data_IF_880786585881
#
_entry.id   IF_880786585881
#
_cell.length_a   1.000
_cell.length_b   1.000
_cell.length_c   1.000
_cell.angle_alpha   90.00
_cell.angle_beta   90.00
_cell.angle_gamma   90.00
#
_symmetry.space_group_name_H-M   'P 1'
#
loop_
_entity.id
_entity.type
_entity.pdbx_description
1 polymer ?
#
# COMPACT_ATOMS: atom_id res chain seq x y z
N UNK A 1 -49.26 -43.46 83.45
CA UNK A 1 -49.30 -42.26 84.25
C UNK A 1 -50.77 -41.81 83.19
N UNK A 2 -51.98 -41.72 83.72
CA UNK A 2 -52.64 -40.82 82.69
C UNK A 2 -52.42 -39.77 82.93
N UNK A 3 -52.43 -38.29 81.71
CA UNK A 3 -53.73 -37.24 81.99
C UNK A 3 -54.10 -36.90 80.59
N UNK A 4 -55.04 -36.38 80.66
CA UNK A 4 -55.85 -35.69 79.42
C UNK A 4 -56.48 -34.73 79.81
N UNK A 5 -56.71 -33.01 79.16
CA UNK A 5 -55.94 -32.87 77.35
C UNK A 5 -55.79 -31.38 77.46
N UNK A 6 -55.84 -30.51 76.79
CA UNK A 6 -56.34 -29.03 76.38
C UNK A 6 -56.48 -28.96 74.88
N UNK A 7 -57.85 -28.61 74.54
CA UNK A 7 -57.86 -28.08 73.48
C UNK A 7 -57.94 -26.63 73.34
N UNK A 8 -57.33 -26.38 72.45
CA UNK A 8 -57.22 -24.98 72.10
C UNK A 8 -57.81 -24.96 70.61
N UNK A 9 -58.57 -23.97 69.87
CA UNK A 9 -59.62 -23.37 68.46
C UNK A 9 -57.96 -22.94 67.73
N UNK A 10 -57.56 -23.55 66.73
CA UNK A 10 -56.46 -23.36 66.15
C UNK A 10 -56.85 -22.84 64.43
N UNK A 11 -57.95 -23.40 64.50
CA UNK A 11 -57.99 -24.57 62.65
C UNK A 11 -58.61 -23.22 61.51
N UNK A 12 -59.01 -21.80 62.40
CA UNK A 12 -60.02 -21.25 61.36
C UNK A 12 -58.38 -19.65 60.99
N UNK A 13 -57.50 -19.88 61.76
CA UNK A 13 -56.43 -18.60 61.44
C UNK A 13 -55.13 -19.20 60.30
N UNK A 14 -54.71 -19.90 60.80
CA UNK A 14 -53.58 -20.98 59.88
C UNK A 14 -54.17 -21.21 58.32
N UNK A 15 -55.47 -21.54 57.94
CA UNK A 15 -56.29 -21.75 56.75
C UNK A 15 -56.12 -20.17 55.94
N UNK A 16 -56.44 -19.20 56.66
CA UNK A 16 -56.60 -17.86 55.98
C UNK A 16 -55.24 -17.39 55.38
N UNK A 17 -54.11 -17.60 56.18
CA UNK A 17 -52.89 -17.37 55.87
C UNK A 17 -52.60 -17.59 55.52
N UNK A 18 -52.35 -19.44 54.69
CA UNK A 18 -52.11 -20.09 54.07
C UNK A 18 -52.69 -19.86 52.35
N UNK A 19 -54.14 -19.12 52.71
CA UNK A 19 -54.31 -18.83 51.17
C UNK A 19 -53.99 -17.92 50.84
N UNK A 20 -53.53 -16.75 51.53
CA UNK A 20 -53.30 -15.27 51.59
C UNK A 20 -51.73 -15.58 51.03
N UNK A 21 -50.93 -16.18 51.46
CA UNK A 21 -50.08 -16.53 50.76
C UNK A 21 -49.79 -17.17 49.50
N UNK A 22 -50.74 -18.50 49.56
CA UNK A 22 -50.40 -18.70 48.15
C UNK A 22 -51.07 -17.87 47.21
N UNK A 23 -52.10 -17.01 47.11
CA UNK A 23 -52.93 -15.68 46.04
C UNK A 23 -51.40 -15.00 45.96
N UNK A 24 -50.72 -14.70 47.11
CA UNK A 24 -49.35 -13.85 46.96
C UNK A 24 -48.63 -14.03 45.90
N UNK A 25 -48.46 -15.34 46.15
CA UNK A 25 -46.89 -15.94 45.64
C UNK A 25 -47.54 -16.34 43.75
N UNK A 26 -48.58 -16.95 43.77
CA UNK A 26 -49.15 -16.65 42.26
C UNK A 26 -49.39 -15.32 41.80
N UNK A 27 -49.21 -14.12 42.46
CA UNK A 27 -49.41 -13.01 42.06
C UNK A 27 -47.91 -12.87 41.59
N UNK A 28 -46.58 -12.86 42.18
CA UNK A 28 -45.81 -12.94 42.11
C UNK A 28 -45.00 -13.44 41.15
N UNK A 29 -45.37 -14.57 41.06
CA UNK A 29 -44.98 -15.24 39.74
C UNK A 29 -45.29 -15.03 39.07
N UNK A 30 -46.75 -14.37 38.71
CA UNK A 30 -47.09 -13.79 37.39
C UNK A 30 -46.63 -12.48 36.99
N UNK A 31 -46.11 -11.81 38.26
CA UNK A 31 -45.63 -10.70 37.75
C UNK A 31 -43.94 -10.77 37.41
N UNK A 32 -43.36 -11.95 38.04
CA UNK A 32 -41.83 -12.26 37.40
C UNK A 32 -42.04 -12.78 35.89
N UNK A 33 -43.14 -13.32 35.24
CA UNK A 33 -43.41 -14.25 33.96
C UNK A 33 -43.68 -13.18 32.94
N UNK A 34 -44.42 -12.11 33.65
CA UNK A 34 -44.63 -10.96 32.84
C UNK A 34 -43.38 -9.72 32.98
N UNK A 35 -42.52 -10.25 33.63
CA UNK A 35 -41.44 -8.98 33.71
C UNK A 35 -40.09 -9.88 32.56
N UNK A 36 -40.25 -11.33 32.80
CA UNK A 36 -38.96 -12.01 31.97
C UNK A 36 -39.78 -11.81 30.37
N UNK A 37 -40.80 -11.70 30.25
CA UNK A 37 -40.97 -11.73 28.56
C UNK A 37 -40.99 -10.23 28.54
N UNK A 38 -40.99 -9.33 28.97
CA UNK A 38 -40.38 -8.24 28.76
C UNK A 38 -38.87 -7.62 28.45
N UNK A 39 -38.20 -8.87 29.52
CA UNK A 39 -36.74 -8.27 29.20
C UNK A 39 -36.24 -9.39 27.98
N UNK A 40 -36.79 -10.47 27.32
CA UNK A 40 -37.09 -11.24 26.39
C UNK A 40 -36.89 -10.58 24.99
N UNK A 41 -38.22 -9.42 25.08
CA UNK A 41 -38.58 -9.01 24.21
C UNK A 41 -37.34 -7.47 23.77
N UNK A 42 -36.75 -6.79 24.94
CA UNK A 42 -36.10 -5.77 24.81
C UNK A 42 -34.59 -6.27 24.34
N UNK A 43 -34.40 -7.75 24.66
CA UNK A 43 -32.94 -8.19 24.43
C UNK A 43 -33.21 -9.17 22.72
N UNK A 44 -34.19 -9.32 22.36
CA UNK A 44 -34.70 -9.55 20.62
C UNK A 44 -34.03 -7.97 20.02
N UNK A 45 -34.84 -7.16 20.50
CA UNK A 45 -34.46 -5.77 19.85
C UNK A 45 -33.44 -5.53 19.65
N UNK A 46 -31.97 -5.71 20.94
CA UNK A 46 -31.40 -5.37 20.71
C UNK A 46 -30.15 -6.22 19.83
N UNK A 47 -30.84 -7.66 19.35
CA UNK A 47 -29.68 -8.76 18.92
C UNK A 47 -30.55 -8.43 17.56
N UNK A 48 -31.51 -7.66 17.28
CA UNK A 48 -32.16 -7.55 15.90
C UNK A 48 -31.49 -5.89 15.35
N UNK A 49 -31.62 -5.26 16.25
CA UNK A 49 -30.68 -3.85 16.22
C UNK A 49 -29.16 -4.18 15.79
N UNK A 50 -28.31 -4.79 16.60
CA UNK A 50 -27.37 -5.38 16.16
C UNK A 50 -26.21 -6.13 15.14
N UNK A 51 -27.52 -6.30 14.55
CA UNK A 51 -27.40 -7.08 13.03
C UNK A 51 -27.70 -5.97 12.00
N UNK A 52 -27.95 -5.38 12.45
CA UNK A 52 -28.12 -4.00 10.72
C UNK A 52 -27.66 -2.68 10.78
N UNK A 53 -26.75 -2.15 10.03
CA UNK A 53 -26.16 -1.01 10.37
C UNK A 53 -26.82 -0.53 9.14
N UNK A 54 -27.83 -0.53 9.00
CA UNK A 54 -28.64 0.59 7.75
C UNK A 54 -29.95 1.58 8.92
N UNK A 55 -29.34 2.60 9.56
CA UNK A 55 -30.40 3.11 9.89
C UNK A 55 -31.72 3.39 10.08
N UNK A 56 -32.30 3.50 8.70
CA UNK A 56 -33.57 3.21 8.39
C UNK A 56 -34.37 1.51 8.96
N UNK A 57 -33.48 0.50 8.70
CA UNK A 57 -33.62 -0.19 8.78
C UNK A 57 -33.98 -0.99 10.34
N UNK A 58 -32.81 -0.45 11.15
CA UNK A 58 -32.67 -0.29 12.45
C UNK A 58 -34.13 -0.06 12.93
N UNK A 59 -34.43 1.11 12.83
CA UNK A 59 -35.61 2.01 13.00
C UNK A 59 -36.69 0.95 13.08
N UNK A 60 -37.31 0.49 11.46
CA UNK A 60 -38.38 0.01 11.40
C UNK A 60 -38.60 -1.14 12.45
N UNK A 61 -37.26 -1.95 12.36
CA UNK A 61 -37.20 -3.54 13.38
C UNK A 61 -37.55 -3.08 14.78
N UNK A 62 -37.16 -1.59 15.42
CA UNK A 62 -37.56 -1.02 16.85
C UNK A 62 -39.28 -0.60 16.44
N UNK A 63 -39.59 0.03 15.47
CA UNK A 63 -40.94 0.22 15.39
C UNK A 63 -41.66 -0.73 15.87
N UNK A 64 -41.47 -1.75 14.50
CA UNK A 64 -41.91 -3.40 14.77
C UNK A 64 -42.23 -3.89 16.04
N UNK A 65 -41.15 -3.69 16.59
CA UNK A 65 -40.88 -4.67 18.19
C UNK A 65 -41.57 -3.96 19.30
N UNK A 66 -41.68 -2.89 19.40
CA UNK A 66 -42.00 -1.69 19.91
C UNK A 66 -43.86 -2.01 20.11
N UNK A 67 -44.16 -2.20 18.67
CA UNK A 67 -45.69 -2.35 18.82
C UNK A 67 -46.39 -3.28 19.40
N UNK A 68 -45.86 -4.45 20.02
CA UNK A 68 -46.72 -5.42 20.68
C UNK A 68 -46.15 -5.20 22.14
N UNK A 69 -45.44 -4.38 22.70
CA UNK A 69 -44.86 -4.13 23.76
C UNK A 69 -46.22 -2.32 24.74
N UNK A 70 -46.40 -1.43 24.05
CA UNK A 70 -47.08 -0.43 23.69
C UNK A 70 -48.41 -0.34 23.05
N UNK A 71 -48.47 -0.75 22.54
CA UNK A 71 -49.79 -1.13 21.46
C UNK A 71 -50.08 0.01 20.74
N UNK A 72 -49.18 1.09 20.44
CA UNK A 72 -49.21 2.87 19.83
C UNK A 72 -49.85 2.44 19.04
N UNK A 73 -50.86 3.37 18.21
CA UNK A 73 -51.50 3.62 17.07
C UNK A 73 -50.50 4.71 16.37
N UNK A 74 -49.43 5.33 16.72
CA UNK A 74 -48.50 5.83 16.17
C UNK A 74 -47.02 6.02 16.81
N UNK A 75 -45.87 6.00 16.04
CA UNK A 75 -44.33 5.90 16.33
C UNK A 75 -44.28 6.55 15.40
N UNK A 76 -42.72 7.53 16.00
CA UNK A 76 -42.06 8.06 15.25
C UNK A 76 -40.66 8.63 15.72
N UNK A 77 -39.23 8.66 15.59
CA UNK A 77 -38.01 8.84 15.73
C UNK A 77 -37.75 10.29 15.42
N UNK A 78 -37.47 11.06 15.96
CA UNK A 78 -36.97 12.21 15.88
C UNK A 78 -35.05 12.35 15.79
N UNK A 79 -34.99 12.56 15.04
CA UNK A 79 -33.34 12.69 15.05
C UNK A 79 -32.83 13.83 14.51
N UNK A 80 -31.76 14.75 15.69
CA UNK A 80 -31.24 15.84 15.80
C UNK A 80 -30.12 15.79 14.88
N UNK A 81 -30.02 16.79 13.63
CA UNK A 81 -28.56 16.54 13.00
C UNK A 81 -27.59 17.78 13.91
N UNK A 82 -26.14 17.57 13.31
CA UNK A 82 -25.77 18.51 13.83
C UNK A 82 -25.46 20.01 13.62
N UNK A 83 -26.30 20.56 12.68
CA UNK A 83 -26.71 21.93 12.39
C UNK A 83 -28.08 22.44 13.20
N UNK A 84 -28.18 21.64 13.80
CA UNK A 84 -29.30 21.72 15.18
C UNK A 84 -30.78 21.39 14.26
N UNK A 85 -30.70 21.00 13.00
CA UNK A 85 -32.16 20.56 12.00
C UNK A 85 -32.90 19.46 12.76
N UNK A 86 -34.40 19.13 12.31
CA UNK A 86 -34.57 17.57 12.96
C UNK A 86 -34.86 16.69 11.70
N UNK A 87 -35.27 15.61 11.92
CA UNK A 87 -35.54 14.81 10.56
C UNK A 87 -36.45 13.52 11.58
N UNK A 88 -37.55 13.83 11.13
CA UNK A 88 -38.68 12.59 11.82
C UNK A 88 -38.91 11.83 10.71
N UNK A 89 -39.07 10.61 11.41
CA UNK A 89 -38.73 9.36 10.69
C UNK A 89 -40.04 8.62 11.25
N UNK A 90 -41.39 8.34 10.17
CA UNK A 90 -42.62 7.91 10.78
C UNK A 90 -42.09 6.20 10.68
N UNK A 91 -42.38 5.37 11.88
CA UNK A 91 -41.98 4.36 11.99
C UNK A 91 -43.61 3.24 12.13
N UNK A 92 -44.60 3.72 12.42
CA UNK A 92 -46.07 3.47 12.30
C UNK A 92 -46.73 4.42 11.92
N UNK A 93 -47.84 4.49 11.69
CA UNK A 93 -49.35 5.52 11.67
C UNK A 93 -49.23 6.33 10.33
N UNK A 94 -50.10 7.26 10.16
CA UNK A 94 -49.91 8.50 9.04
C UNK A 94 -48.44 9.17 9.39
N UNK A 95 -47.17 9.18 8.09
CA UNK A 95 -46.13 9.91 7.98
C UNK A 95 -46.62 11.62 8.74
N UNK A 96 -45.42 12.19 8.61
CA UNK A 96 -45.59 13.50 9.37
C UNK A 96 -44.54 14.22 8.70
N UNK A 97 -44.72 15.05 8.05
CA UNK A 97 -43.65 16.13 7.60
C UNK A 97 -43.48 17.19 8.59
N UNK A 98 -41.63 17.48 7.80
CA UNK A 98 -40.75 17.84 9.08
C UNK A 98 -41.34 19.35 9.37
N UNK A 99 -41.72 20.05 8.28
CA UNK A 99 -42.43 21.53 8.01
C UNK A 99 -43.13 21.94 9.27
N UNK A 100 -43.62 21.24 10.33
CA UNK A 100 -44.38 22.13 10.99
C UNK A 100 -43.30 21.83 12.50
N UNK A 101 -42.30 21.81 12.59
CA UNK A 101 -41.45 20.89 13.62
C UNK A 101 -40.37 22.55 14.31
N UNK A 102 -40.92 23.52 13.90
CA UNK A 102 -40.23 25.26 14.33
C UNK A 102 -41.06 25.32 15.91
N UNK A 103 -40.30 24.56 16.70
CA UNK A 103 -40.10 23.83 17.87
C UNK A 103 -40.99 25.40 18.70
N UNK A 104 -41.89 25.44 18.74
CA UNK A 104 -42.80 26.66 20.10
C UNK A 104 -42.22 26.05 21.64
N UNK A 105 -41.97 26.49 22.47
CA UNK A 105 -41.17 26.08 23.65
C UNK A 105 -42.51 25.03 24.31
N UNK A 106 -43.65 25.53 24.16
CA UNK A 106 -44.72 24.47 24.50
C UNK A 106 -44.84 23.14 23.41
N UNK A 107 -44.23 22.60 22.66
CA UNK A 107 -43.88 21.23 22.11
C UNK A 107 -43.15 20.20 22.84
N UNK A 108 -44.19 19.13 23.58
CA UNK A 108 -43.46 18.21 24.58
C UNK A 108 -42.13 17.27 23.53
N UNK A 109 -42.05 17.54 22.53
CA UNK A 109 -40.66 16.97 21.42
C UNK A 109 -39.50 17.96 21.88
N UNK A 110 -40.20 19.19 21.54
CA UNK A 110 -39.11 20.30 22.39
C UNK A 110 -38.45 20.28 23.07
N UNK A 111 -39.34 19.94 24.50
CA UNK A 111 -39.36 20.09 25.84
C UNK A 111 -38.27 18.82 25.87
N UNK A 112 -38.79 17.46 25.17
CA UNK A 112 -37.79 16.47 25.65
C UNK A 112 -36.41 16.75 24.89
N UNK A 113 -35.97 16.91 23.84
CA UNK A 113 -34.74 17.41 23.06
C UNK A 113 -34.32 18.84 24.04
N UNK A 114 -34.63 19.17 24.56
CA UNK A 114 -34.20 20.53 24.97
C UNK A 114 -34.04 19.97 26.65
N UNK A 115 -34.57 19.05 27.28
CA UNK A 115 -34.35 18.81 28.81
C UNK A 115 -33.67 17.83 29.19
N UNK A 116 -34.03 16.64 28.01
CA UNK A 116 -33.21 15.37 28.09
C UNK A 116 -34.66 14.71 29.30
N UNK A 117 -35.69 15.61 29.27
CA UNK A 117 -36.43 14.40 30.25
C UNK A 117 -37.45 14.07 29.19
N UNK A 118 -38.12 13.01 29.92
CA UNK A 118 -39.13 11.69 29.38
C UNK A 118 -40.61 12.88 29.78
N UNK A 119 -41.73 13.16 28.24
CA UNK A 119 -42.94 13.61 28.50
C UNK A 119 -43.88 11.77 28.55
N UNK A 120 -44.89 12.24 29.49
CA UNK A 120 -45.67 11.89 29.52
C UNK A 120 -47.00 12.64 29.55
N UNK A 121 -48.27 12.12 28.34
CA UNK A 121 -49.05 13.21 28.52
C UNK A 121 -50.23 12.23 28.55
N UNK A 122 -51.13 12.27 29.26
CA UNK A 122 -52.07 10.99 29.32
C UNK A 122 -53.17 11.42 29.20
N UNK A 123 -54.05 12.57 28.59
CA UNK A 123 -54.86 13.41 27.92
C UNK A 123 -54.89 14.25 27.21
N UNK A 124 -55.24 14.53 25.82
CA UNK A 124 -55.80 15.43 25.54
C UNK A 124 -54.74 16.71 24.86
N UNK A 125 -53.76 16.71 24.86
CA UNK A 125 -52.86 16.90 24.20
C UNK A 125 -53.06 18.14 22.81
N UNK A 126 -53.29 19.54 22.91
CA UNK A 126 -53.60 20.06 21.51
C UNK A 126 -52.37 20.80 20.89
N UNK A 127 -51.30 20.91 21.35
CA UNK A 127 -50.01 21.46 20.71
C UNK A 127 -49.09 20.93 20.25
N UNK A 128 -49.29 19.49 19.32
CA UNK A 128 -48.27 18.68 19.35
C UNK A 128 -48.89 18.55 17.43
N UNK A 129 -47.84 17.83 16.56
CA UNK A 129 -48.65 17.16 15.11
C UNK A 129 -49.25 16.34 16.13
N UNK A 130 -48.83 15.41 17.17
CA UNK A 130 -49.79 14.41 17.24
C UNK A 130 -51.46 14.11 18.00
N UNK A 131 -52.03 15.85 17.95
CA UNK A 131 -52.61 16.39 18.75
C UNK A 131 -54.41 15.59 18.11
N UNK A 132 -53.73 14.49 17.15
CA UNK A 132 -54.98 13.74 16.99
C UNK A 132 -54.67 12.79 18.01
N UNK A 133 -54.37 12.21 18.82
CA UNK A 133 -54.25 11.21 19.60
C UNK A 133 -54.26 11.25 21.24
N UNK A 134 -55.17 10.52 22.02
CA UNK A 134 -55.59 10.74 23.71
C UNK A 134 -54.49 11.26 24.18
N UNK A 135 -53.52 10.10 23.77
CA UNK A 135 -52.05 10.07 25.35
C UNK A 135 -51.17 9.45 24.62
N UNK A 136 -50.11 10.32 24.84
CA UNK A 136 -48.59 10.13 24.46
C UNK A 136 -47.65 10.13 25.30
N UNK A 137 -46.32 9.68 24.67
CA UNK A 137 -45.10 9.63 25.54
C UNK A 137 -44.20 9.84 24.32
N UNK A 138 -42.90 10.96 24.88
CA UNK A 138 -41.80 11.12 24.16
C UNK A 138 -40.73 10.80 25.18
N UNK A 139 -39.57 10.32 24.79
CA UNK A 139 -38.15 9.73 25.05
C UNK A 139 -37.62 9.96 24.76
N UNK A 140 -36.36 10.91 24.89
CA UNK A 140 -35.26 11.33 24.47
C UNK A 140 -34.08 10.28 24.23
N UNK A 141 -33.67 10.59 23.22
CA UNK A 141 -32.28 9.70 22.55
C UNK A 141 -31.53 10.26 23.21
N UNK A 142 -30.59 9.14 23.75
CA UNK A 142 -29.32 9.84 24.64
C UNK A 142 -28.27 8.77 24.46
N UNK A 143 -26.99 10.47 23.94
CA UNK A 143 -25.95 9.14 23.62
C UNK A 143 -24.46 9.91 24.67
N UNK A 144 -23.57 9.86 25.37
CA UNK A 144 -22.71 10.34 26.11
C UNK A 144 -23.09 11.94 27.12
N UNK A 145 -24.87 11.72 27.14
CA UNK A 145 -25.31 13.00 28.08
C UNK A 145 -25.92 13.87 27.22
N UNK A 146 -25.57 13.30 26.08
CA UNK A 146 -26.22 14.03 24.54
C UNK A 146 -27.41 13.73 24.46
N UNK A 147 -28.59 14.83 23.75
CA UNK A 147 -29.81 14.65 23.44
C UNK A 147 -29.31 14.23 21.58
N UNK A 148 -29.50 12.84 21.30
CA UNK A 148 -29.17 12.34 19.85
C UNK A 148 -30.73 12.61 18.97
N UNK A 149 -31.72 12.76 19.36
CA UNK A 149 -32.93 12.71 18.93
C UNK A 149 -34.45 12.48 20.22
N UNK A 150 -35.43 11.79 19.97
CA UNK A 150 -36.54 11.23 20.68
C UNK A 150 -37.03 10.14 19.33
N UNK A 151 -37.79 9.15 20.57
CA UNK A 151 -38.76 8.39 20.12
C UNK A 151 -40.01 8.77 20.67
N UNK A 152 -40.91 8.29 19.81
CA UNK A 152 -42.48 9.02 20.46
C UNK A 152 -43.44 8.29 20.04
N UNK A 153 -44.35 7.89 20.86
CA UNK A 153 -45.44 6.83 20.59
C UNK A 153 -46.36 7.54 21.63
N UNK A 154 -47.57 7.18 20.46
CA UNK A 154 -49.48 8.29 20.62
C UNK A 154 -50.26 6.68 20.77
N UNK A 155 -51.01 7.05 20.83
CA UNK A 155 -52.39 6.22 21.13
C UNK A 155 -53.61 7.05 21.73
N UNK A 156 -54.88 5.96 21.07
CA UNK A 156 -56.11 6.95 20.85
C UNK A 156 -56.64 5.99 22.24
N UNK A 157 -58.00 6.82 22.26
CA UNK A 157 -58.85 5.73 23.21
C UNK A 157 -59.66 4.71 22.94
N UNK A 158 -59.77 4.19 24.19
CA UNK A 158 -59.75 4.19 25.28
C UNK A 158 -58.48 4.00 26.16
N UNK A 159 -57.51 3.72 25.75
CA UNK A 159 -56.29 3.94 25.95
C UNK A 159 -55.60 4.30 26.57
N UNK A 160 -54.55 4.57 27.11
CA UNK A 160 -53.92 6.11 27.83
C UNK A 160 -52.39 5.72 28.70
N UNK A 161 -51.61 5.84 28.23
CA UNK A 161 -50.22 6.04 29.07
C UNK A 161 -50.25 5.59 30.29
N UNK A 162 -49.42 4.99 31.01
CA UNK A 162 -48.98 4.77 32.28
C UNK A 162 -47.36 5.73 32.82
N UNK A 163 -46.95 5.26 33.85
CA UNK A 163 -45.47 5.44 33.93
C UNK A 163 -44.70 4.41 33.87
N UNK A 164 -45.39 2.84 34.08
CA UNK A 164 -44.96 2.09 33.47
C UNK A 164 -44.43 1.69 31.93
N UNK A 165 -45.27 1.88 31.37
CA UNK A 165 -45.24 2.31 29.82
C UNK A 165 -43.99 2.96 29.41
N UNK A 166 -43.69 4.12 30.16
CA UNK A 166 -42.92 5.48 29.95
C UNK A 166 -41.44 4.31 30.43
N UNK A 167 -41.28 3.51 31.51
CA UNK A 167 -40.34 2.68 31.96
C UNK A 167 -39.54 2.31 30.32
N UNK A 168 -41.09 1.18 29.99
CA UNK A 168 -40.83 0.26 28.97
C UNK A 168 -40.08 1.26 27.54
N UNK A 169 -40.91 2.16 26.98
CA UNK A 169 -39.91 2.84 26.53
C UNK A 169 -39.15 3.84 26.68
N UNK A 170 -38.37 4.05 27.52
CA UNK A 170 -37.05 4.24 28.44
C UNK A 170 -36.10 3.49 28.32
N UNK A 171 -36.46 2.07 27.97
CA UNK A 171 -35.59 0.90 27.95
C UNK A 171 -35.15 0.92 26.29
N UNK A 172 -36.67 1.01 25.25
CA UNK A 172 -36.20 1.13 24.07
C UNK A 172 -35.06 2.03 23.18
N UNK A 173 -35.49 3.29 23.68
CA UNK A 173 -35.07 4.86 23.91
C UNK A 173 -33.44 3.71 23.99
N UNK A 174 -32.92 3.83 24.87
CA UNK A 174 -31.23 3.05 25.11
C UNK A 174 -31.46 2.41 24.43
N UNK A 175 -31.27 1.07 24.08
CA UNK A 175 -31.20 0.10 23.11
C UNK A 175 -30.81 1.23 21.10
N UNK A 176 -32.07 1.68 21.09
CA UNK A 176 -32.03 2.50 19.88
C UNK A 176 -31.17 4.29 19.85
N UNK A 177 -30.72 4.49 21.01
CA UNK A 177 -29.44 5.18 20.91
C UNK A 177 -28.49 4.83 20.35
N UNK A 178 -28.26 3.37 21.27
CA UNK A 178 -26.66 3.04 21.08
C UNK A 178 -26.50 2.23 19.52
N UNK A 179 -27.95 1.78 18.96
CA UNK A 179 -28.06 1.28 17.32
C UNK A 179 -28.02 2.35 16.53
N UNK A 180 -27.93 3.79 16.53
CA UNK A 180 -27.99 4.95 16.14
C UNK A 180 -26.64 5.25 15.63
N UNK A 181 -25.76 5.09 16.92
CA UNK A 181 -24.51 5.75 17.41
C UNK A 181 -23.78 4.20 16.65
N UNK A 182 -23.72 3.22 16.73
CA UNK A 182 -22.93 2.05 16.16
C UNK A 182 -23.08 2.23 14.64
N UNK A 183 -24.13 2.53 14.11
CA UNK A 183 -24.76 2.61 12.60
C UNK A 183 -23.57 3.97 11.95
N UNK A 184 -23.30 5.14 12.65
CA UNK A 184 -22.95 6.23 12.56
C UNK A 184 -21.45 6.12 12.79
N UNK A 185 -21.00 5.36 13.40
CA UNK A 185 -19.42 5.11 13.37
C UNK A 185 -18.51 3.82 12.85
N UNK A 186 -19.95 3.06 12.39
CA UNK A 186 -19.61 2.12 11.32
C UNK A 186 -19.35 3.12 9.77
N UNK A 187 -19.98 3.48 9.63
CA UNK A 187 -19.98 4.63 8.37
C UNK A 187 -18.89 5.65 8.32
N UNK A 188 -18.39 5.97 9.28
CA UNK A 188 -17.37 6.73 9.64
C UNK A 188 -15.98 6.04 9.62
N UNK A 189 -16.24 4.76 9.97
CA UNK A 189 -15.25 3.78 9.81
C UNK A 189 -14.51 3.05 8.29
N UNK A 190 -15.72 3.24 7.44
CA UNK A 190 -15.48 2.44 6.83
C UNK A 190 -15.03 3.92 5.15
N UNK A 191 -15.54 4.97 6.10
CA UNK A 191 -14.59 6.08 4.73
C UNK A 191 -13.15 6.21 5.26
N UNK A 192 -13.32 6.28 6.34
CA UNK A 192 -11.79 5.95 6.82
C UNK A 192 -10.67 5.37 6.03
N UNK A 193 -11.33 4.48 6.40
CA UNK A 193 -10.81 2.99 5.74
C UNK A 193 -10.64 2.82 4.18
N UNK A 194 -11.53 3.52 3.12
CA UNK A 194 -11.35 3.94 1.99
C UNK A 194 -10.23 4.98 1.53
N UNK A 195 -9.99 5.91 2.51
CA UNK A 195 -9.56 6.94 2.32
C UNK A 195 -7.54 6.85 3.07
N UNK A 196 -7.61 5.71 3.60
CA UNK A 196 -6.80 5.28 4.66
C UNK A 196 -6.01 4.14 3.37
N UNK A 197 -6.67 3.26 2.42
CA UNK A 197 -6.42 2.41 1.47
C UNK A 197 -5.74 3.27 0.11
N UNK A 198 -6.53 4.56 -0.22
CA UNK A 198 -5.97 5.15 -1.14
C UNK A 198 -4.81 5.76 -0.80
N UNK A 199 -4.43 6.47 0.04
CA UNK A 199 -3.08 7.20 0.80
C UNK A 199 -2.03 6.06 0.89
N UNK A 200 -2.48 5.03 1.32
CA UNK A 200 -1.18 3.72 1.07
C UNK A 200 -0.82 3.18 -0.07
N UNK A 201 -2.02 3.08 -1.18
CA UNK A 201 -1.56 2.84 -2.61
C UNK A 201 -0.96 4.27 -3.01
N UNK A 202 -1.22 5.73 -2.64
CA UNK A 202 -0.32 6.69 -3.41
C UNK A 202 1.26 6.77 -2.66
N UNK A 203 1.62 6.52 -1.56
CA UNK A 203 2.65 6.07 -0.91
C UNK A 203 3.43 5.06 -0.98
N UNK A 204 2.64 4.32 -1.62
CA UNK A 204 3.60 2.62 -2.02
C UNK A 204 4.12 3.31 -3.90
N UNK A 205 2.89 4.10 -4.23
CA UNK A 205 3.96 4.09 -5.80
C UNK A 205 4.79 5.13 -6.06
N UNK A 206 4.72 5.98 -4.78
CA UNK A 206 6.16 7.19 -4.86
C UNK A 206 6.41 6.39 -4.32
N UNK A 207 6.81 5.82 -3.43
CA UNK A 207 8.21 4.78 -2.70
C UNK A 207 8.55 3.89 -4.15
N UNK A 208 7.91 3.21 -5.13
CA UNK A 208 8.41 2.31 -5.60
C UNK A 208 9.00 3.17 -6.44
N UNK A 209 8.60 4.55 -7.15
CA UNK A 209 9.29 4.93 -8.13
C UNK A 209 10.15 5.91 -7.36
N UNK A 210 10.54 6.24 -6.09
CA UNK A 210 11.70 6.93 -5.36
C UNK A 210 12.60 5.64 -5.86
N UNK A 211 12.56 4.71 -5.40
CA UNK A 211 13.61 3.48 -5.30
C UNK A 211 13.91 2.85 -6.85
N UNK A 212 12.85 3.05 -7.86
CA UNK A 212 13.40 2.64 -9.49
C UNK A 212 14.40 3.91 -9.37
N UNK A 213 14.28 5.17 -9.64
CA UNK A 213 14.94 6.23 -9.76
C UNK A 213 16.20 6.09 -8.77
N UNK A 214 16.38 5.40 -7.65
CA UNK A 214 17.60 5.52 -7.03
C UNK A 214 18.71 4.25 -7.56
N UNK A 215 18.04 3.27 -7.91
CA UNK A 215 18.45 1.80 -8.76
C UNK A 215 18.97 2.29 -10.30
N UNK A 216 18.23 3.15 -10.82
CA UNK A 216 18.92 3.46 -11.99
C UNK A 216 19.88 4.43 -11.54
N UNK A 217 20.66 4.93 -11.08
CA UNK A 217 21.12 5.64 -10.35
C UNK A 217 22.89 5.01 -10.27
N UNK A 218 22.53 4.13 -9.28
CA UNK A 218 23.40 3.15 -8.47
C UNK A 218 23.13 1.86 -7.90
N UNK A 219 24.48 0.95 -8.43
CA UNK A 219 23.99 -0.10 -8.21
C UNK A 219 23.08 -0.68 -7.06
N UNK A 220 22.21 -2.06 -7.21
CA UNK A 220 21.31 -2.35 -6.50
C UNK A 220 22.00 -2.44 -5.02
N UNK A 221 23.07 -2.94 -4.87
CA UNK A 221 23.74 -3.52 -3.80
C UNK A 221 23.92 -2.21 -2.98
N UNK A 222 24.64 -1.14 -3.83
CA UNK A 222 25.11 -0.13 -3.15
C UNK A 222 24.03 1.31 -2.56
N UNK A 223 22.96 1.00 -3.50
CA UNK A 223 21.36 1.75 -3.28
C UNK A 223 21.03 1.13 -2.31
N UNK A 224 20.90 -0.40 -1.72
CA UNK A 224 20.22 -1.31 -0.51
C UNK A 224 21.11 -0.46 0.93
N UNK A 225 22.71 -0.34 0.35
CA UNK A 225 23.35 0.10 1.35
C UNK A 225 23.05 1.19 1.57
N UNK A 226 23.29 2.41 1.00
CA UNK A 226 22.84 3.68 0.99
C UNK A 226 21.89 4.01 1.64
N UNK A 227 20.58 3.18 1.35
CA UNK A 227 19.29 3.28 2.05
C UNK A 227 19.09 2.98 3.83
N UNK A 228 19.89 2.07 4.31
CA UNK A 228 20.31 1.51 5.63
C UNK A 228 20.98 2.04 6.00
N UNK A 229 22.35 2.50 6.03
CA UNK A 229 23.34 3.17 6.55
C UNK A 229 23.29 4.23 6.50
N UNK A 230 22.71 5.28 5.27
CA UNK A 230 23.13 6.90 4.67
C UNK A 230 24.43 7.04 4.69
N UNK A 231 25.71 5.74 4.40
CA UNK A 231 26.59 6.31 3.58
C UNK A 231 27.35 4.92 2.83
N UNK A 232 27.63 4.44 1.70
CA UNK A 232 28.46 3.93 1.29
C UNK A 232 30.44 3.96 1.65
N UNK A 233 30.53 2.18 1.91
CA UNK A 233 32.43 2.41 2.42
C UNK A 233 32.55 2.84 1.20
N UNK A 234 34.08 2.89 0.72
CA UNK A 234 34.64 2.80 -0.39
C UNK A 234 35.27 0.86 -0.46
N UNK A 235 35.14 0.24 -1.09
CA UNK A 235 35.42 -1.56 -0.99
C UNK A 235 36.79 -1.37 -2.58
N UNK A 236 37.81 -2.18 -1.51
CA UNK A 236 39.23 -2.55 -2.84
C UNK A 236 38.57 -3.98 -3.50
N UNK A 237 38.97 -4.36 -4.62
CA UNK A 237 38.35 -4.99 -5.53
C UNK A 237 39.91 -5.40 -5.83
N UNK A 238 40.56 -6.96 -5.88
CA UNK A 238 41.54 -7.34 -5.59
C UNK A 238 41.74 -7.38 -7.55
N UNK A 239 40.78 -7.92 -8.15
CA UNK A 239 40.80 -8.32 -9.38
C UNK A 239 39.35 -7.49 -9.82
N UNK A 240 39.60 -6.53 -10.86
CA UNK A 240 38.09 -6.32 -11.74
C UNK A 240 38.56 -6.09 -12.89
N UNK A 241 37.95 -5.73 -14.29
CA UNK A 241 38.23 -6.24 -15.57
C UNK A 241 37.38 -4.52 -16.04
N UNK A 242 38.29 -3.51 -16.37
CA UNK A 242 37.58 -2.35 -16.87
C UNK A 242 37.92 -2.17 -18.44
N UNK A 243 36.65 -2.24 -19.21
CA UNK A 243 36.49 -1.99 -20.39
C UNK A 243 35.61 -0.42 -20.66
N UNK A 244 36.59 0.08 -21.48
CA UNK A 244 37.13 1.63 -22.45
C UNK A 244 36.20 1.24 -23.60
N UNK A 245 35.54 2.18 -24.14
CA UNK A 245 35.09 2.86 -25.63
C UNK A 245 35.33 3.64 -25.87
N UNK A 246 35.97 4.18 -26.59
CA UNK A 246 35.97 5.77 -27.35
C UNK A 246 35.47 5.54 -28.96
N UNK A 247 34.82 6.89 -29.33
CA UNK A 247 34.61 7.15 -30.86
C UNK A 247 35.47 7.68 -31.57
N UNK A 248 36.40 7.39 -32.77
CA UNK A 248 37.17 7.72 -33.38
C UNK A 248 36.58 9.03 -34.18
N UNK A 249 37.49 9.91 -34.14
CA UNK A 249 37.61 10.97 -34.60
C UNK A 249 35.72 11.93 -34.58
N UNK A 250 35.13 11.49 -32.90
CA UNK A 250 33.80 12.16 -33.04
C UNK A 250 33.90 13.40 -32.84
N UNK A 251 34.82 14.16 -32.28
CA UNK A 251 34.82 15.81 -32.75
C UNK A 251 34.40 16.08 -34.09
N UNK A 252 35.22 15.66 -34.97
CA UNK A 252 35.06 15.91 -36.56
C UNK A 252 33.59 15.46 -37.18
N UNK A 253 33.04 14.34 -36.83
CA UNK A 253 31.88 13.57 -36.89
C UNK A 253 30.78 13.99 -36.50
N UNK A 254 30.52 15.38 -34.72
CA UNK A 254 30.31 16.28 -34.45
C UNK A 254 29.13 17.42 -35.52
N UNK A 255 30.96 17.84 -35.90
CA UNK A 255 30.37 19.12 -36.75
C UNK A 255 29.57 18.68 -37.93
N UNK A 256 29.76 17.59 -38.02
CA UNK A 256 28.80 17.28 -39.63
C UNK A 256 26.83 16.95 -39.76
N UNK A 257 26.60 16.57 -37.97
CA UNK A 257 25.45 16.35 -37.38
C UNK A 257 25.14 17.56 -36.99
N UNK A 258 23.74 17.83 -36.84
CA UNK A 258 22.98 18.70 -36.09
C UNK A 258 22.96 18.10 -34.37
N UNK A 259 22.72 19.08 -33.67
CA UNK A 259 22.75 18.83 -32.00
C UNK A 259 21.76 17.14 -31.74
N UNK A 260 20.96 17.11 -32.57
CA UNK A 260 20.00 16.36 -32.08
C UNK A 260 20.29 14.98 -33.20
N UNK A 261 20.51 15.05 -33.99
CA UNK A 261 21.13 13.46 -34.68
C UNK A 261 22.29 13.53 -34.04
N UNK A 262 23.78 14.10 -33.62
CA UNK A 262 24.41 14.00 -32.97
C UNK A 262 23.80 12.92 -31.39
N UNK A 263 22.66 13.85 -30.56
CA UNK A 263 22.32 12.99 -29.65
C UNK A 263 22.00 11.43 -29.90
N UNK A 264 20.73 11.59 -30.68
CA UNK A 264 19.85 10.31 -31.20
C UNK A 264 21.23 9.61 -31.26
N UNK A 265 22.28 9.51 -32.17
CA UNK A 265 23.06 8.47 -32.70
C UNK A 265 23.73 8.48 -31.39
N UNK A 266 24.55 8.82 -30.55
CA UNK A 266 25.14 8.56 -29.36
C UNK A 266 23.86 7.47 -27.88
N UNK A 267 22.41 7.99 -28.40
CA UNK A 267 21.16 7.55 -27.18
C UNK A 267 21.17 6.14 -28.31
N UNK A 268 21.52 5.85 -29.58
CA UNK A 268 21.22 4.61 -30.06
C UNK A 268 22.42 3.26 -30.13
N UNK A 269 23.62 4.27 -29.80
CA UNK A 269 24.53 3.03 -29.83
C UNK A 269 24.58 2.89 -28.25
N UNK A 270 24.40 3.87 -27.27
CA UNK A 270 24.79 3.54 -26.01
C UNK A 270 23.63 2.54 -25.16
N UNK A 271 22.37 2.62 -25.62
CA UNK A 271 21.58 1.96 -25.52
C UNK A 271 21.56 0.62 -26.06
N UNK A 272 22.16 0.54 -27.16
CA UNK A 272 22.73 -1.17 -27.50
C UNK A 272 23.86 -1.75 -26.58
N UNK A 273 24.94 -0.97 -25.83
CA UNK A 273 25.95 -1.21 -24.79
C UNK A 273 25.31 -1.34 -24.06
N UNK A 274 24.21 -0.30 -23.25
CA UNK A 274 23.85 -1.03 -22.00
C UNK A 274 23.00 -2.52 -22.14
N UNK A 275 22.18 -2.56 -22.99
CA UNK A 275 21.69 -4.00 -23.28
C UNK A 275 22.86 -4.92 -23.16
N UNK A 276 24.26 -4.84 -23.70
CA UNK A 276 25.03 -6.15 -24.30
C UNK A 276 25.52 -6.02 -22.55
N UNK A 277 25.93 -4.78 -21.88
CA UNK A 277 26.83 -4.84 -20.38
C UNK A 277 26.14 -5.86 -19.34
N UNK A 278 24.62 -5.62 -19.68
CA UNK A 278 23.34 -5.69 -18.63
C UNK A 278 23.55 -7.62 -18.83
N UNK A 279 23.99 -7.97 -20.07
CA UNK A 279 23.45 -9.25 -20.54
C UNK A 279 24.95 -9.87 -19.82
N UNK A 280 26.01 -9.53 -19.58
CA UNK A 280 27.47 -9.58 -19.45
C UNK A 280 27.51 -9.95 -18.01
N UNK A 281 26.73 -8.87 -17.52
CA UNK A 281 26.87 -8.60 -15.77
C UNK A 281 27.40 -7.60 -15.72
N UNK A 282 28.28 -6.55 -16.56
CA UNK A 282 28.98 -5.95 -16.14
C UNK A 282 28.34 -4.54 -15.59
N UNK A 283 29.15 -3.39 -15.15
CA UNK A 283 28.46 -2.49 -14.66
C UNK A 283 28.56 -1.19 -15.39
N UNK A 284 27.97 0.32 -15.90
CA UNK A 284 27.81 0.80 -16.24
C UNK A 284 28.84 2.00 -15.12
N UNK A 285 29.69 2.82 -15.30
CA UNK A 285 29.97 3.68 -14.25
C UNK A 285 29.65 5.10 -14.81
N UNK A 286 29.94 5.42 -16.33
CA UNK A 286 29.76 6.43 -16.75
C UNK A 286 30.32 6.34 -18.13
N UNK A 287 29.30 7.82 -19.06
CA UNK A 287 29.92 8.50 -20.28
C UNK A 287 31.11 9.36 -19.92
N UNK A 288 32.21 9.43 -20.87
CA UNK A 288 32.90 10.64 -20.69
C UNK A 288 32.59 11.02 -22.04
N UNK A 289 31.62 12.05 -22.65
CA UNK A 289 31.75 12.54 -23.88
C UNK A 289 31.50 11.56 -24.50
N UNK A 290 32.10 11.29 -25.64
CA UNK A 290 31.56 9.95 -26.37
C UNK A 290 32.77 8.49 -26.60
N UNK A 291 33.16 8.47 -25.19
CA UNK A 291 33.80 7.41 -24.36
C UNK A 291 32.54 6.89 -23.45
N UNK A 292 32.62 5.33 -23.32
CA UNK A 292 31.87 4.83 -22.57
C UNK A 292 32.53 3.87 -21.49
N UNK A 293 32.38 3.82 -19.99
CA UNK A 293 32.78 3.13 -19.03
C UNK A 293 32.18 2.14 -18.19
N UNK A 294 32.82 0.96 -18.59
CA UNK A 294 32.06 -0.08 -17.96
C UNK A 294 33.10 -1.23 -17.01
N UNK A 295 32.49 -1.90 -16.01
CA UNK A 295 33.57 -2.91 -14.99
C UNK A 295 32.68 -4.02 -14.98
N UNK A 296 33.68 -5.23 -14.90
CA UNK A 296 33.26 -6.51 -14.99
C UNK A 296 33.83 -6.71 -13.59
N UNK A 297 33.30 -7.59 -12.56
CA UNK A 297 33.65 -8.28 -11.31
C UNK A 297 33.82 -7.33 -10.16
N UNK A 298 32.56 -5.82 -10.43
CA UNK A 298 31.97 -5.05 -9.17
C UNK A 298 30.63 -5.04 -9.63
N UNK A 299 29.70 -4.38 -8.71
CA UNK A 299 29.84 -4.54 -7.17
C UNK A 299 29.90 -5.87 -6.44
N UNK A 300 29.65 -7.01 -7.71
CA UNK A 300 29.50 -8.41 -6.80
C UNK A 300 30.71 -8.67 -7.93
N UNK A 301 31.82 -9.23 -6.99
CA UNK A 301 33.26 -9.97 -7.66
C UNK A 301 33.09 -10.97 -7.90
N UNK A 302 33.45 -11.47 -9.15
CA UNK A 302 33.42 -12.80 -9.89
C UNK A 302 34.89 -13.40 -10.38
N UNK A 303 34.91 -14.34 -10.71
CA UNK A 303 36.36 -14.85 -11.30
C UNK A 303 36.25 -14.76 -12.85
N UNK A 304 35.10 -14.55 -13.68
CA UNK A 304 34.82 -14.56 -15.15
C UNK A 304 35.09 -12.91 -15.35
N UNK A 305 34.93 -11.98 -14.87
CA UNK A 305 35.10 -10.88 -14.81
C UNK A 305 35.88 -10.01 -16.27
N UNK A 306 37.09 -11.36 -16.47
CA UNK A 306 37.57 -10.47 -17.73
C UNK A 306 36.92 -11.13 -18.97
N UNK A 307 36.38 -12.69 -19.29
CA UNK A 307 35.71 -13.35 -20.03
C UNK A 307 34.20 -12.70 -20.34
N UNK A 308 33.81 -12.26 -19.25
CA UNK A 308 32.51 -11.59 -19.49
C UNK A 308 32.68 -10.41 -19.98
N UNK A 309 33.39 -9.53 -20.05
CA UNK A 309 33.91 -8.52 -20.58
C UNK A 309 34.73 -8.38 -21.86
N UNK A 310 35.33 -9.41 -22.04
CA UNK A 310 35.65 -9.83 -23.54
C UNK A 310 34.31 -10.59 -24.78
N UNK A 311 33.57 -11.03 -24.19
CA UNK A 311 32.30 -11.63 -24.86
C UNK A 311 31.13 -10.27 -24.89
N UNK A 312 31.34 -9.20 -23.86
CA UNK A 312 30.54 -7.74 -24.74
C UNK A 312 31.29 -7.12 -25.21
N UNK A 313 32.64 -7.00 -25.24
CA UNK A 313 33.29 -6.28 -26.30
C UNK A 313 33.46 -6.66 -27.63
N UNK A 314 33.10 -7.83 -27.91
CA UNK A 314 32.86 -8.59 -29.47
C UNK A 314 31.36 -8.52 -30.00
N UNK A 315 30.62 -8.23 -29.15
CA UNK A 315 29.13 -8.09 -29.46
C UNK A 315 29.37 -6.66 -29.72
N UNK A 316 29.91 -5.57 -28.73
CA UNK A 316 29.77 -4.23 -29.33
C UNK A 316 30.57 -3.87 -30.86
N UNK A 317 31.94 -4.25 -30.75
CA UNK A 317 32.29 -4.43 -31.63
C UNK A 317 31.93 -4.85 -33.22
N UNK A 318 30.89 -6.16 -33.36
CA UNK A 318 29.85 -6.85 -34.19
C UNK A 318 28.82 -5.61 -34.78
N UNK A 319 28.34 -5.31 -33.35
CA UNK A 319 27.27 -4.31 -34.01
C UNK A 319 27.58 -3.07 -34.53
N UNK A 320 28.88 -2.32 -33.73
CA UNK A 320 29.40 -1.30 -34.52
C UNK A 320 29.85 -1.50 -36.13
N UNK A 321 30.41 -2.45 -36.58
CA UNK A 321 30.78 -3.11 -37.83
C UNK A 321 29.62 -3.22 -38.11
N UNK A 322 27.95 -3.57 -38.16
CA UNK A 322 27.08 -3.56 -39.14
C UNK A 322 26.24 -2.17 -39.19
N UNK A 323 26.15 -1.33 -38.00
CA UNK A 323 26.04 -0.13 -38.31
C UNK A 323 26.85 0.86 -39.21
N UNK A 324 28.20 0.81 -39.13
CA UNK A 324 29.01 1.08 -40.09
C UNK A 324 28.20 0.43 -41.17
N UNK A 325 28.27 -0.64 -41.98
CA UNK A 325 27.82 -1.06 -43.37
C UNK A 325 25.94 -0.25 -43.23
N UNK A 326 25.61 -0.02 -42.15
CA UNK A 326 24.23 0.32 -42.37
C UNK A 326 23.83 1.29 -43.04
N UNK A 327 24.86 2.51 -42.65
CA UNK A 327 25.02 3.56 -42.86
C UNK A 327 25.58 3.83 -44.27
N UNK A 328 26.77 3.60 -44.43
CA UNK A 328 27.89 3.47 -46.42
C UNK A 328 26.49 2.70 -46.65
N UNK A 329 25.47 2.05 -46.77
CA UNK A 329 24.73 1.85 -47.49
C UNK A 329 23.17 2.84 -48.11
N UNK A 330 23.39 3.78 -46.62
CA UNK A 330 22.28 4.82 -46.62
C UNK A 330 23.03 6.11 -46.96
N UNK A 331 24.04 6.05 -47.46
CA UNK A 331 25.17 7.42 -47.78
C UNK A 331 25.15 8.37 -46.27
N UNK A 332 25.03 8.22 -45.29
CA UNK A 332 25.29 8.65 -44.03
C UNK A 332 26.94 8.34 -43.62
N UNK A 333 27.33 9.36 -42.84
CA UNK A 333 28.25 9.65 -41.69
C UNK A 333 28.13 8.19 -40.90
N UNK A 334 29.21 7.83 -40.60
CA UNK A 334 29.41 6.55 -39.61
C UNK A 334 30.24 6.86 -38.83
N UNK A 335 30.56 6.27 -37.75
CA UNK A 335 31.09 6.07 -36.74
C UNK A 335 31.91 4.65 -36.35
N UNK A 336 33.73 5.44 -36.29
CA UNK A 336 34.19 3.58 -35.72
C UNK A 336 34.75 3.85 -34.19
N UNK A 337 34.86 2.79 -33.61
CA UNK A 337 35.14 2.87 -32.19
C UNK A 337 36.37 1.95 -31.94
N UNK A 338 37.07 2.93 -30.91
CA UNK A 338 37.76 1.74 -29.96
C UNK A 338 37.19 1.39 -28.59
N UNK A 339 38.28 0.08 -28.60
CA UNK A 339 38.06 -0.68 -27.65
C UNK A 339 39.15 -1.04 -27.08
N UNK A 340 39.50 -1.01 -25.82
CA UNK A 340 40.38 -0.97 -24.49
C UNK A 340 39.94 -1.53 -23.75
N UNK A 341 40.67 -3.21 -23.07
CA UNK A 341 40.27 -4.02 -21.95
C UNK A 341 41.43 -4.00 -20.90
N UNK A 342 41.37 -3.43 -20.05
CA UNK A 342 42.32 -4.01 -18.68
C UNK A 342 42.05 -4.55 -17.11
N UNK A 343 43.09 -5.99 -16.85
CA UNK A 343 42.57 -6.29 -15.79
C UNK A 343 43.29 -5.75 -14.90
N UNK A 344 42.77 -5.57 -13.51
CA UNK A 344 43.99 -4.88 -12.56
C UNK A 344 42.99 -4.87 -11.35
N UNK A 345 43.56 -3.92 -9.81
CA UNK A 345 42.97 -3.78 -8.33
C UNK A 345 42.47 -2.43 -8.59
N UNK A 346 41.66 -2.22 -8.12
CA UNK A 346 40.36 -0.96 -8.33
C UNK A 346 39.83 -1.26 -6.79
N UNK A 347 39.56 0.68 -6.41
CA UNK A 347 38.64 0.51 -5.75
C UNK A 347 37.67 1.28 -5.90
N UNK A 348 36.82 1.12 -5.55
CA UNK A 348 35.11 1.43 -5.92
C UNK A 348 34.64 2.04 -4.63
N UNK A 349 33.70 2.74 -4.82
CA UNK A 349 32.75 3.59 -3.85
C UNK A 349 31.73 4.63 -4.77
N UNK A 350 30.75 5.50 -3.85
CA UNK A 350 30.02 6.44 -3.57
C UNK A 350 30.80 7.75 -3.75
N UNK A 351 30.92 8.50 -4.32
CA UNK A 351 30.99 10.09 -3.85
C UNK A 351 30.19 10.89 -4.37
N UNK A 352 30.35 12.19 -3.44
CA UNK A 352 29.37 12.90 -3.09
C UNK A 352 28.30 13.63 -2.23
N UNK A 353 28.05 14.66 -2.16
CA UNK A 353 26.87 14.72 -0.58
C UNK A 353 25.70 14.70 -1.18
N UNK A 354 25.26 15.46 -2.60
CA UNK A 354 24.09 15.78 -3.00
C UNK A 354 23.75 15.06 -4.61
N UNK A 355 24.78 14.57 -5.16
CA UNK A 355 24.58 13.85 -6.65
C UNK A 355 25.65 12.93 -6.11
N UNK A 356 25.09 11.25 -5.92
CA UNK A 356 25.79 10.42 -5.44
C UNK A 356 26.24 9.97 -7.07
N UNK A 357 26.97 9.51 -7.00
CA UNK A 357 28.11 8.58 -8.42
C UNK A 357 28.84 7.25 -7.65
N UNK A 358 28.64 6.33 -8.20
CA UNK A 358 29.57 4.96 -8.01
C UNK A 358 30.16 5.11 -8.93
N UNK A 359 31.56 4.73 -8.42
CA UNK A 359 33.35 5.02 -9.82
C UNK A 359 34.22 4.74 -8.68
N UNK A 360 35.21 4.21 -10.05
CA UNK A 360 36.24 3.71 -9.77
C UNK A 360 37.45 4.39 -9.51
N UNK A 361 38.39 4.17 -8.82
CA UNK A 361 40.12 4.34 -8.57
C UNK A 361 40.81 3.71 -8.71
N UNK A 362 42.09 3.96 -9.42
CA UNK A 362 43.39 3.19 -9.16
C UNK A 362 43.92 3.15 -10.75
N UNK A 363 45.38 3.17 -10.46
CA UNK A 363 46.28 2.74 -11.28
C UNK A 363 45.99 1.63 -12.63
N UNK A 364 45.11 1.00 -12.25
CA UNK A 364 44.12 0.04 -13.40
C UNK A 364 43.18 0.93 -14.62
N UNK A 365 42.53 1.81 -13.56
CA UNK A 365 41.78 2.99 -14.39
C UNK A 365 42.57 3.47 -15.10
N UNK A 366 43.74 4.11 -15.46
CA UNK A 366 44.71 4.65 -16.19
C UNK A 366 45.21 4.07 -16.83
N UNK A 367 45.31 2.54 -16.78
CA UNK A 367 45.96 2.06 -17.87
C UNK A 367 45.05 1.37 -18.64
N UNK A 368 43.71 1.09 -18.00
CA UNK A 368 42.74 0.58 -19.69
C UNK A 368 42.44 1.75 -20.35
N UNK A 369 42.19 3.18 -20.06
CA UNK A 369 41.93 4.37 -20.65
C UNK A 369 43.11 4.38 -21.85
N UNK A 370 44.58 4.22 -21.24
CA UNK A 370 45.94 3.92 -22.42
C UNK A 370 45.57 2.49 -23.24
N UNK A 371 45.19 1.40 -23.08
CA UNK A 371 45.16 0.24 -23.50
C UNK A 371 43.99 0.82 -24.68
N UNK A 372 42.88 1.81 -24.19
CA UNK A 372 41.65 1.95 -25.45
C UNK A 372 42.35 3.02 -26.30
N UNK A 373 43.20 4.26 -25.87
CA UNK A 373 43.30 5.13 -26.46
C UNK A 373 44.75 4.68 -27.74
N UNK A 374 45.39 3.60 -27.62
CA UNK A 374 46.10 2.83 -28.18
C UNK A 374 45.88 2.10 -29.28
N UNK A 375 44.19 1.72 -29.06
CA UNK A 375 43.77 0.79 -29.92
C UNK A 375 43.51 1.08 -31.61
N UNK A 376 43.68 0.11 -32.39
CA UNK A 376 42.98 0.57 -33.65
C UNK A 376 41.83 0.28 -33.81
N UNK A 377 40.86 1.73 -34.70
CA UNK A 377 39.76 1.47 -34.75
C UNK A 377 38.98 0.25 -35.14
N UNK A 378 37.86 -0.26 -34.79
CA UNK A 378 37.37 -1.54 -35.12
C UNK A 378 38.26 -2.66 -34.46
N UNK A 379 38.99 -2.52 -33.71
CA UNK A 379 39.45 -3.74 -32.82
C UNK A 379 40.16 -3.76 -31.08
N UNK A 380 39.75 -4.79 -30.84
CA UNK A 380 39.52 -5.04 -29.18
C UNK A 380 41.20 -5.11 -28.72
N UNK A 381 41.45 -3.72 -28.16
CA UNK A 381 42.77 -4.65 -27.63
C UNK A 381 43.10 -4.76 -26.40
N UNK A 382 43.59 -5.65 -26.06
CA UNK A 382 43.69 -5.98 -24.48
C UNK A 382 44.82 -5.98 -23.28
N UNK A 383 45.10 -5.62 -22.46
CA UNK A 383 46.43 -5.66 -21.69
C UNK A 383 47.07 -6.99 -21.74
N UNK A 384 48.02 -7.70 -21.42
CA UNK A 384 48.99 -8.72 -21.07
C UNK A 384 48.09 -9.19 -19.65
N UNK A 385 47.45 -8.36 -18.53
CA UNK A 385 46.88 -9.06 -17.87
C UNK A 385 45.68 -9.21 -17.90
N UNK A 386 45.06 -8.86 -18.41
CA UNK A 386 43.89 -9.10 -19.36
C UNK A 386 44.14 -10.60 -20.23
N UNK A 387 45.05 -10.61 -21.15
CA UNK A 387 45.27 -11.96 -22.16
C UNK A 387 45.30 -13.31 -21.09
N UNK A 388 45.97 -13.47 -19.75
CA UNK A 388 46.54 -13.98 -19.36
C UNK A 388 45.35 -14.34 -18.01
N UNK A 389 43.96 -14.14 -18.26
CA UNK A 389 42.79 -14.71 -17.89
C UNK A 389 41.73 -15.29 -19.03
N UNK A 390 42.78 -14.54 -20.15
CA UNK A 390 41.36 -14.90 -20.86
C UNK A 390 41.67 -15.90 -22.00
N UNK A 391 43.07 -15.86 -22.63
CA UNK A 391 43.91 -16.73 -23.04
C UNK A 391 43.18 -18.25 -23.60
N UNK A 392 42.93 -18.66 -22.65
CA UNK A 392 42.58 -20.09 -23.15
C UNK A 392 40.94 -20.19 -23.44
N UNK A 393 40.26 -18.95 -24.05
CA UNK A 393 39.00 -18.64 -24.51
C UNK A 393 39.08 -17.72 -25.49
N UNK A 394 39.62 -17.27 -25.70
CA UNK A 394 39.55 -16.46 -27.20
C UNK A 394 41.15 -16.70 -27.85
N UNK A 395 40.92 -16.01 -29.35
CA UNK A 395 42.31 -16.34 -30.10
C UNK A 395 42.89 -15.03 -29.82
N UNK A 396 44.67 -14.59 -29.47
CA UNK A 396 44.47 -13.48 -29.93
C UNK A 396 46.05 -13.08 -30.47
N UNK A 397 46.05 -12.02 -30.59
CA UNK A 397 47.34 -11.76 -31.26
C UNK A 397 48.20 -10.54 -30.53
N UNK A 398 49.84 -10.64 -30.61
CA UNK A 398 50.32 -10.04 -29.83
C UNK A 398 50.56 -9.05 -30.79
N UNK A 399 50.36 -7.49 -30.61
CA UNK A 399 50.57 -6.15 -31.17
C UNK A 399 51.92 -5.43 -30.66
N UNK A 400 52.22 -5.50 -29.95
CA UNK A 400 53.30 -4.56 -29.53
C UNK A 400 53.32 -4.19 -28.01
N UNK A 401 53.83 -3.49 -27.51
CA UNK A 401 54.02 -2.62 -25.76
C UNK A 401 53.43 -1.65 -25.96
N UNK A 402 52.53 -0.81 -25.00
CA UNK A 402 52.66 0.83 -24.81
C UNK A 402 53.38 1.10 -23.35
N UNK A 403 54.01 2.37 -23.28
CA UNK A 403 54.63 2.33 -22.50
C UNK A 403 53.66 3.22 -21.24
N UNK A 404 53.76 3.03 -20.05
CA UNK A 404 52.85 3.68 -18.76
C UNK A 404 53.59 4.53 -18.24
N UNK A 405 53.41 5.13 -17.90
CA UNK A 405 54.04 6.31 -17.14
C UNK A 405 54.43 5.71 -15.18
N UNK A 406 53.67 4.89 -14.91
CA UNK A 406 54.25 4.23 -13.83
C UNK A 406 54.49 2.71 -13.58
N UNK A 407 54.78 2.41 -14.73
CA UNK A 407 54.35 0.74 -14.90
C UNK A 407 55.45 -0.20 -16.36
N UNK A 408 56.03 0.87 -16.40
CA UNK A 408 56.79 0.78 -17.91
C UNK A 408 56.41 0.00 -19.09
N UNK A 409 56.64 -0.85 -19.49
CA UNK A 409 56.23 -1.18 -21.05
C UNK A 409 55.38 -2.68 -20.64
N UNK A 410 53.77 -2.22 -21.44
CA UNK A 410 52.41 -3.29 -20.75
C UNK A 410 52.55 -3.82 -22.52
N UNK A 411 52.77 -5.05 -22.31
CA UNK A 411 52.35 -6.43 -23.36
C UNK A 411 51.01 -6.18 -24.01
N UNK A 412 50.61 -5.63 -24.97
CA UNK A 412 49.43 -5.69 -25.90
C UNK A 412 49.00 -6.90 -26.98
N UNK A 413 47.46 -7.31 -26.98
CA UNK A 413 47.05 -8.17 -27.22
C UNK A 413 46.21 -8.02 -28.53
N UNK A 414 45.62 -7.93 -29.27
CA UNK A 414 43.95 -7.71 -29.90
C UNK A 414 43.37 -9.43 -29.88
N UNK A 415 42.07 -9.09 -29.37
CA UNK A 415 41.03 -10.30 -29.26
C UNK A 415 40.98 -10.58 -30.87
N UNK A 416 40.71 -11.25 -31.30
CA UNK A 416 40.27 -11.61 -32.87
C UNK A 416 38.92 -12.74 -32.84
N UNK A 417 38.60 -13.57 -31.92
CA UNK A 417 37.00 -13.99 -31.58
C UNK A 417 37.42 -15.10 -30.63
N UNK A 418 36.33 -16.01 -30.17
CA UNK A 418 36.57 -16.76 -29.67
C UNK A 418 37.34 -17.89 -29.89
N UNK A 419 38.10 -19.41 -29.77
CA UNK A 419 38.51 -20.09 -30.35
C UNK A 419 37.84 -21.01 -31.11
N UNK A 420 37.94 -21.09 -32.79
CA UNK A 420 37.87 -22.24 -33.08
C UNK A 420 36.47 -22.97 -32.25
N UNK A 421 37.55 -23.92 -31.87
CA UNK A 421 36.70 -24.92 -31.26
C UNK A 421 35.76 -24.90 -30.30
N UNK A 422 36.11 -23.69 -29.51
CA UNK A 422 35.19 -23.11 -28.74
C UNK A 422 33.73 -22.08 -28.76
N UNK A 423 33.72 -22.11 -30.58
CA UNK A 423 32.83 -21.25 -30.97
C UNK A 423 31.74 -21.70 -31.63
N UNK A 424 30.46 -21.28 -31.44
CA UNK A 424 29.60 -22.00 -32.20
C UNK A 424 29.25 -21.68 -33.76
N UNK A 425 29.45 -20.14 -34.05
CA UNK A 425 29.76 -19.65 -35.56
C UNK A 425 31.07 -19.64 -36.08
N UNK A 426 31.13 -19.89 -37.43
CA UNK A 426 32.50 -18.99 -37.75
C UNK A 426 33.48 -17.97 -37.69
N UNK A 427 32.72 -17.03 -37.32
CA UNK A 427 33.22 -15.37 -36.81
C UNK A 427 33.77 -15.70 -35.07
N UNK A 428 33.35 -16.45 -34.67
CA UNK A 428 34.08 -16.67 -33.06
C UNK A 428 33.51 -15.70 -32.00
N UNK A 429 32.07 -15.17 -32.97
CA UNK A 429 30.69 -14.45 -31.60
C UNK A 429 30.11 -15.11 -30.57
N UNK A 430 29.67 -16.30 -30.67
CA UNK A 430 28.90 -16.65 -30.08
C UNK A 430 29.90 -18.18 -29.71
N UNK A 431 29.72 -18.39 -28.22
CA UNK A 431 30.11 -19.72 -27.21
C UNK A 431 29.66 -20.94 -27.82
N UNK A 432 30.55 -22.40 -27.86
CA UNK A 432 29.44 -23.16 -27.66
C UNK A 432 29.33 -23.91 -26.06
N UNK A 433 28.82 -25.29 -26.50
CA UNK A 433 29.12 -25.59 -25.44
C UNK A 433 29.76 -26.08 -24.84
N UNK A 434 31.41 -26.10 -25.11
CA UNK A 434 32.08 -26.90 -24.59
C UNK A 434 32.86 -25.25 -24.32
N UNK A 435 32.78 -24.02 -24.56
CA UNK A 435 33.14 -22.80 -23.96
C UNK A 435 32.26 -22.58 -22.50
N UNK A 436 30.74 -23.01 -22.66
CA UNK A 436 30.46 -22.92 -21.56
C UNK A 436 30.76 -23.93 -20.21
N UNK A 437 30.89 -25.27 -21.06
CA UNK A 437 31.36 -25.64 -19.95
C UNK A 437 32.46 -25.82 -18.97
N UNK A 438 33.53 -24.81 -19.61
CA UNK A 438 34.41 -24.48 -19.34
C UNK A 438 34.57 -23.46 -18.60
N UNK A 439 33.73 -22.30 -19.57
CA UNK A 439 33.46 -21.06 -18.05
C UNK A 439 32.81 -21.79 -17.19
N UNK A 440 31.57 -22.32 -16.80
CA UNK A 440 30.74 -22.75 -15.86
C UNK A 440 31.89 -23.57 -14.94
N UNK A 441 32.78 -23.99 -15.12
CA UNK A 441 34.21 -24.59 -14.03
C UNK A 441 35.10 -23.81 -13.31
N UNK A 442 35.03 -22.68 -13.65
CA UNK A 442 36.09 -21.40 -13.38
C UNK A 442 35.39 -21.15 -11.77
#
# INVERSE_FOLDING_TARGET
MSFYPFSISGGRLEAQDREQLLQTTQRLLTEVQALSVRITAVNEIANAINRSLNLDEILRIVGKQAKWLLDFKHCSVCLKSDDGSCRIVTLFGPAVECNSCIFSDNNPISRALKTGQPQLNPKDYKNTFLSAYASQIIIPLEWERQVIGSINFATTPPQTYTYEDLRIGFLLALQVSTAIQNAKHFKEMDLLLEEMNRLYSELDAERRKSDELLCNTLPLEIANELKQTGKVKPTSYKSATILFTDFKDFTKLAEQLTPEELVNELDYCFSYFDMVIEAHKLEKLKTIGDSYMCVAGIPIPNKTHAIDAVLAALQIQAFMGWRRQEKILNNHPYWEIRLGIHSGSLLAGVIGKNKFTYDVWGDAVNTASRIESSSTPGSINISQSTFELVKDFFDCEHRGKIEAKSKGYIDMYFVLGIKKHLAFDPLGLLPNDEFNALYSSI
#
